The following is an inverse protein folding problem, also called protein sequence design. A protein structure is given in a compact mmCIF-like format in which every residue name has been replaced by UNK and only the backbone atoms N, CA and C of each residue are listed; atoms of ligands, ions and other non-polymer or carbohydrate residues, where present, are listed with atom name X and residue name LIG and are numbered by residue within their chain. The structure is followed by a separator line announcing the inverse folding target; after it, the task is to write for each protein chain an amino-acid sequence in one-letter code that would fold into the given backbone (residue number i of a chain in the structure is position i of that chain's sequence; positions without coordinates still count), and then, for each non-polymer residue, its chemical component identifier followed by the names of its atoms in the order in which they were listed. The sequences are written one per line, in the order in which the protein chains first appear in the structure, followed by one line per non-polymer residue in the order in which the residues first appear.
data_IF_999480547309
#
_entry.id   IF_999480547309
#
_cell.length_a   1.000
_cell.length_b   1.000
_cell.length_c   1.000
_cell.angle_alpha   90.00
_cell.angle_beta   90.00
_cell.angle_gamma   90.00
#
_symmetry.space_group_name_H-M   'P 1'
#
loop_
_entity.id
_entity.type
_entity.pdbx_description
1 polymer ?
#
# COMPACT_ATOMS: atom_id res chain seq x y z
N UNK A 1 -3.90 -30.74 18.42
CA UNK A 1 -4.22 -29.54 18.95
C UNK A 1 -3.26 -28.25 18.03
N UNK A 2 -3.90 -26.49 17.76
CA UNK A 2 -3.67 -25.57 17.38
C UNK A 2 -2.66 -24.96 18.27
N UNK A 3 -1.16 -24.87 18.31
CA UNK A 3 -0.23 -24.24 19.02
C UNK A 3 -0.17 -23.01 18.25
N UNK A 4 0.22 -22.23 19.18
CA UNK A 4 0.40 -20.43 18.78
C UNK A 4 1.62 -20.38 19.35
N UNK A 5 2.42 -19.57 18.35
CA UNK A 5 3.86 -18.86 18.12
C UNK A 5 4.11 -17.30 17.89
N UNK A 6 3.76 -16.80 19.15
CA UNK A 6 3.75 -14.97 18.86
C UNK A 6 4.91 -14.72 18.75
N UNK A 7 5.33 -13.18 18.19
CA UNK A 7 6.65 -12.91 18.06
C UNK A 7 6.41 -11.26 18.22
N UNK A 8 6.95 -10.30 18.91
CA UNK A 8 7.23 -9.37 19.02
C UNK A 8 8.50 -8.89 17.96
N UNK A 9 8.60 -7.89 18.34
CA UNK A 9 10.30 -6.91 17.54
C UNK A 9 11.57 -7.55 17.81
N UNK A 10 12.22 -8.45 19.02
CA UNK A 10 12.94 -9.08 19.20
C UNK A 10 12.61 -10.70 18.93
N UNK A 11 11.50 -11.48 19.34
CA UNK A 11 11.66 -12.77 18.64
C UNK A 11 11.32 -12.92 17.08
N UNK A 12 10.89 -11.62 16.58
CA UNK A 12 10.92 -11.23 15.01
C UNK A 12 12.72 -11.70 14.42
N UNK A 13 13.24 -10.71 15.12
CA UNK A 13 14.61 -10.36 14.31
C UNK A 13 15.04 -11.80 14.44
N UNK A 14 14.86 -12.47 15.91
CA UNK A 14 15.59 -13.62 16.08
C UNK A 14 15.49 -14.77 15.15
N UNK A 15 13.63 -14.95 15.24
CA UNK A 15 13.38 -15.99 13.93
C UNK A 15 13.94 -16.09 12.52
N UNK A 16 14.17 -14.73 12.12
CA UNK A 16 14.63 -14.27 10.89
C UNK A 16 16.15 -14.31 11.01
N UNK A 17 16.76 -14.36 11.45
CA UNK A 17 18.08 -14.28 11.62
C UNK A 17 18.69 -15.83 12.44
N UNK A 18 17.31 -16.30 12.49
CA UNK A 18 18.05 -18.19 12.94
C UNK A 18 18.11 -18.83 11.57
N UNK A 19 17.21 -18.23 10.61
CA UNK A 19 17.04 -19.04 9.62
C UNK A 19 16.09 -19.80 9.57
N UNK A 20 15.98 -20.60 10.43
CA UNK A 20 15.11 -21.67 10.81
C UNK A 20 13.39 -21.59 9.18
N UNK A 21 13.04 -20.56 9.61
CA UNK A 21 11.94 -20.23 9.22
C UNK A 21 11.65 -20.67 7.19
N UNK A 22 12.93 -20.92 7.21
CA UNK A 22 13.45 -20.98 5.45
C UNK A 22 12.83 -22.63 4.79
N UNK A 23 13.05 -23.54 6.48
CA UNK A 23 12.40 -25.09 6.02
C UNK A 23 11.10 -24.99 6.06
N UNK A 24 10.22 -24.03 6.27
CA UNK A 24 8.74 -24.13 6.31
C UNK A 24 8.44 -24.58 5.04
N UNK A 25 7.44 -25.29 4.57
CA UNK A 25 6.60 -25.23 3.18
C UNK A 25 6.18 -24.25 2.49
N UNK A 26 6.18 -23.09 3.45
CA UNK A 26 5.72 -21.92 2.77
C UNK A 26 6.32 -21.18 4.08
N UNK A 27 6.66 -19.57 3.35
CA UNK A 27 6.90 -18.55 4.41
C UNK A 27 6.12 -17.52 5.11
N UNK A 28 6.26 -17.39 6.20
CA UNK A 28 5.30 -16.65 7.09
C UNK A 28 5.71 -14.98 6.88
N UNK A 29 6.83 -14.72 6.83
CA UNK A 29 7.75 -13.54 6.24
C UNK A 29 8.69 -13.65 5.78
N UNK A 30 8.60 -12.58 4.77
CA UNK A 30 10.12 -11.88 3.71
C UNK A 30 11.15 -11.40 5.03
N UNK A 31 12.65 -11.60 4.40
CA UNK A 31 13.68 -10.73 5.79
C UNK A 31 13.52 -9.41 5.78
N UNK A 32 13.26 -8.65 4.38
CA UNK A 32 13.56 -7.40 4.56
C UNK A 32 11.53 -6.91 4.80
N UNK A 33 10.66 -7.73 5.15
CA UNK A 33 9.43 -7.41 5.58
C UNK A 33 9.51 -7.38 6.90
N UNK A 34 10.08 -8.27 7.62
CA UNK A 34 10.55 -8.64 8.93
C UNK A 34 11.17 -6.98 9.28
N UNK A 35 12.30 -6.58 8.32
CA UNK A 35 13.03 -5.55 9.24
C UNK A 35 12.33 -4.89 9.02
N UNK A 36 11.05 -4.23 7.86
CA UNK A 36 10.37 -3.10 8.06
C UNK A 36 9.59 -3.05 9.18
N UNK A 37 9.20 -4.24 10.03
CA UNK A 37 8.29 -4.42 10.78
C UNK A 37 8.83 -3.76 12.39
N UNK A 38 10.70 -4.10 12.27
CA UNK A 38 10.81 -4.16 13.46
C UNK A 38 11.74 -2.72 13.32
N UNK A 39 11.67 -2.36 12.70
CA UNK A 39 12.06 -0.84 11.95
C UNK A 39 10.90 0.01 12.30
N UNK A 40 9.86 -0.06 12.48
CA UNK A 40 8.51 0.58 12.85
C UNK A 40 8.48 1.56 13.89
N UNK A 41 8.71 2.66 13.63
CA UNK A 41 8.89 4.08 14.80
C UNK A 41 7.63 3.74 15.59
N UNK A 42 6.42 3.51 15.54
CA UNK A 42 4.85 3.43 16.17
C UNK A 42 5.11 2.36 16.61
N UNK A 43 5.57 1.03 16.68
CA UNK A 43 5.46 -0.17 17.06
C UNK A 43 6.58 0.09 18.40
N UNK A 44 5.60 -0.68 19.28
CA UNK A 44 6.59 -0.67 20.33
C UNK A 44 7.18 -2.23 20.82
N UNK A 45 8.41 -2.24 21.72
CA UNK A 45 8.92 -3.65 21.03
C UNK A 45 8.40 -4.96 21.63
N UNK A 46 7.00 -5.14 22.74
CA UNK A 46 6.59 -6.02 23.14
C UNK A 46 5.19 -6.33 22.63
N UNK A 47 4.84 -5.30 21.37
CA UNK A 47 3.63 -5.29 20.38
C UNK A 47 4.14 -6.63 19.31
N UNK A 48 3.19 -7.40 19.36
CA UNK A 48 2.88 -8.45 18.67
C UNK A 48 2.63 -8.26 17.23
N UNK A 49 3.84 -8.83 16.28
CA UNK A 49 3.97 -8.51 14.80
C UNK A 49 3.56 -10.09 14.12
N UNK A 50 4.03 -10.72 14.16
CA UNK A 50 3.48 -12.00 13.68
C UNK A 50 2.98 -12.96 14.58
N UNK A 51 1.80 -13.83 14.53
CA UNK A 51 1.69 -14.96 14.95
C UNK A 51 1.55 -16.26 14.25
N UNK A 52 2.11 -17.14 14.57
CA UNK A 52 2.42 -18.35 13.71
C UNK A 52 1.41 -19.50 14.41
N UNK A 53 0.54 -20.23 13.36
CA UNK A 53 0.00 -21.60 13.97
C UNK A 53 0.27 -22.70 13.67
N UNK A 54 0.74 -23.86 14.81
CA UNK A 54 1.47 -24.85 14.10
C UNK A 54 0.41 -26.05 14.70
N UNK A 55 0.02 -27.00 13.61
CA UNK A 55 -0.60 -28.25 14.13
C UNK A 55 0.25 -29.49 13.78
N UNK A 56 0.06 -30.15 15.33
CA UNK A 56 0.90 -31.08 15.04
C UNK A 56 2.68 -31.26 14.31
N UNK A 57 2.89 -30.13 15.10
CA UNK A 57 4.69 -29.80 14.92
C UNK A 57 4.79 -29.32 13.29
N UNK A 58 3.55 -28.90 12.38
CA UNK A 58 3.47 -28.31 11.29
C UNK A 58 3.30 -26.98 11.19
N UNK A 59 3.98 -26.06 10.76
CA UNK A 59 3.43 -24.92 10.48
C UNK A 59 1.79 -24.87 9.33
N UNK A 60 0.84 -23.97 10.10
CA UNK A 60 -0.47 -24.06 9.44
C UNK A 60 -1.11 -23.43 8.70
N UNK A 61 -0.84 -22.12 9.39
CA UNK A 61 -0.77 -21.03 8.99
C UNK A 61 -0.18 -19.43 9.84
N UNK A 62 -0.52 -18.16 8.93
CA UNK A 62 -0.09 -17.16 10.21
C UNK A 62 -0.55 -15.91 9.93
N UNK A 63 -0.89 -15.10 10.71
CA UNK A 63 -1.39 -13.74 10.62
C UNK A 63 -0.28 -12.64 11.24
N UNK A 64 -0.22 -11.77 10.37
CA UNK A 64 0.72 -10.63 10.54
C UNK A 64 0.05 -8.99 10.90
N UNK A 65 0.28 -8.82 12.07
CA UNK A 65 -0.08 -7.06 12.22
C UNK A 65 0.91 -5.74 12.22
N UNK A 66 0.78 -4.76 11.73
CA UNK A 66 1.74 -3.73 11.25
C UNK A 66 1.15 -2.43 12.05
N UNK A 67 1.75 -2.42 13.62
CA UNK A 67 1.21 -1.61 14.32
C UNK A 67 1.33 -0.03 13.95
N UNK A 68 0.85 0.62 14.64
CA UNK A 68 0.40 1.84 14.18
C UNK A 68 -0.17 2.62 15.28
N UNK A 69 -0.42 3.77 15.20
CA UNK A 69 -1.20 4.99 16.44
C UNK A 69 -1.32 6.18 15.68
N UNK A 70 -2.56 6.44 16.93
CA UNK A 70 -3.07 8.05 16.23
C UNK A 70 -2.39 8.72 18.12
N UNK A 71 -2.99 9.89 17.36
CA UNK A 71 -2.54 11.04 18.79
C UNK A 71 -3.78 11.55 19.15
N UNK A 72 -4.83 11.28 20.24
CA UNK A 72 -6.16 11.76 20.71
C UNK A 72 -5.90 12.26 22.20
N UNK A 73 -5.89 13.71 21.99
CA UNK A 73 -6.45 14.30 23.32
C UNK A 73 -4.71 14.45 23.99
N UNK A 74 -3.95 14.21 23.25
CA UNK A 74 -2.33 14.55 23.95
C UNK A 74 -2.23 13.07 24.27
N UNK A 75 -2.97 12.25 24.43
CA UNK A 75 -2.62 10.84 24.48
C UNK A 75 -2.07 9.83 23.01
N UNK A 76 -1.13 9.00 22.84
CA UNK A 76 -1.06 8.05 21.96
C UNK A 76 -2.00 6.92 22.60
N UNK A 77 -2.85 6.64 21.83
CA UNK A 77 -3.78 5.38 21.10
C UNK A 77 -2.44 4.72 20.30
N UNK A 78 -2.52 3.06 20.51
CA UNK A 78 -1.82 2.35 20.26
C UNK A 78 -3.37 1.58 19.31
N UNK A 79 -2.75 0.74 18.01
CA UNK A 79 -3.45 0.02 17.31
C UNK A 79 -3.03 -0.83 15.88
N UNK A 80 -3.50 -2.07 15.33
CA UNK A 80 -2.54 -2.65 14.16
C UNK A 80 -2.88 -2.28 12.97
N UNK A 81 -2.55 -2.33 11.65
CA UNK A 81 -2.93 -3.10 10.60
C UNK A 81 -2.93 -4.24 10.41
N UNK A 82 -4.11 -5.14 10.01
CA UNK A 82 -4.12 -6.37 9.70
C UNK A 82 -3.62 -6.64 8.49
N UNK A 83 -2.26 -7.18 8.20
CA UNK A 83 -1.58 -6.80 7.10
C UNK A 83 -1.38 -8.33 6.33
N UNK A 84 -1.18 -9.39 7.13
CA UNK A 84 -1.92 -10.75 6.44
C UNK A 84 -2.28 -11.67 7.11
N UNK A 85 -2.88 -12.74 6.14
CA UNK A 85 -3.52 -13.91 6.43
C UNK A 85 -3.52 -15.15 5.60
N UNK A 86 -2.86 -16.37 6.46
CA UNK A 86 -2.77 -17.43 5.59
C UNK A 86 -2.52 -18.79 6.42
N UNK A 87 -3.91 -19.67 5.61
CA UNK A 87 -3.73 -21.08 6.30
C UNK A 87 -3.23 -21.99 5.33
N UNK A 88 -2.50 -22.58 5.06
CA UNK A 88 -2.39 -23.63 4.56
C UNK A 88 -3.61 -24.43 3.99
N UNK A 89 -4.04 -24.99 2.89
CA UNK A 89 -4.83 -25.66 2.16
C UNK A 89 -4.84 -27.24 3.10
N UNK A 90 -4.13 -28.07 3.72
CA UNK A 90 -3.94 -29.23 4.05
C UNK A 90 -4.63 -29.14 5.36
N UNK A 91 -4.90 -27.53 5.91
CA UNK A 91 -5.24 -27.35 7.06
C UNK A 91 -6.56 -26.76 7.45
N UNK A 92 -7.44 -26.78 6.47
CA UNK A 92 -8.73 -26.23 6.10
C UNK A 92 -9.46 -26.86 6.99
N UNK A 93 -10.78 -26.16 7.37
CA UNK A 93 -11.11 -26.79 8.35
C UNK A 93 -11.37 -27.06 10.06
N UNK A 94 -9.58 -26.95 10.16
CA UNK A 94 -9.14 -27.17 11.44
C UNK A 94 -9.63 -25.80 12.54
N UNK A 95 -10.22 -24.49 11.82
CA UNK A 95 -10.95 -23.36 12.52
C UNK A 95 -9.32 -22.20 12.65
N UNK A 96 -8.02 -22.75 12.01
CA UNK A 96 -6.99 -21.90 12.01
C UNK A 96 -6.97 -20.69 12.40
N UNK A 97 -7.74 -20.14 10.54
CA UNK A 97 -8.02 -18.76 10.73
C UNK A 97 -8.70 -17.97 11.50
N UNK A 98 -9.60 -18.51 12.27
CA UNK A 98 -10.36 -18.50 13.63
C UNK A 98 -9.46 -18.03 14.43
N UNK A 99 -8.71 -19.20 15.03
CA UNK A 99 -7.77 -19.12 16.23
C UNK A 99 -6.30 -17.90 15.66
N UNK A 100 -6.00 -17.48 14.91
CA UNK A 100 -4.81 -16.47 14.49
C UNK A 100 -5.68 -15.03 14.82
N UNK A 101 -6.84 -14.92 14.05
CA UNK A 101 -7.09 -13.71 14.21
C UNK A 101 -7.88 -13.40 15.96
N UNK A 102 -8.38 -14.63 16.29
CA UNK A 102 -9.02 -13.82 18.19
C UNK A 102 -7.98 -13.97 18.85
N UNK A 103 -6.60 -14.68 18.36
CA UNK A 103 -5.34 -14.17 19.15
C UNK A 103 -4.65 -12.67 19.02
N UNK A 104 -4.88 -11.98 17.45
CA UNK A 104 -4.43 -10.73 17.13
C UNK A 104 -5.66 -9.85 17.76
N UNK A 105 -6.90 -10.18 17.88
CA UNK A 105 -7.58 -9.29 18.99
C UNK A 105 -7.44 -9.40 19.78
N UNK A 106 -7.10 -10.23 20.91
CA UNK A 106 -6.24 -10.48 22.19
C UNK A 106 -5.58 -9.47 22.23
N UNK A 107 -4.71 -9.46 21.47
CA UNK A 107 -3.34 -9.32 21.59
C UNK A 107 -3.44 -7.77 21.65
N UNK A 108 -3.82 -7.01 20.69
CA UNK A 108 -4.37 -5.52 20.70
C UNK A 108 -5.72 -5.16 21.34
N UNK A 109 -6.25 -5.92 22.13
CA UNK A 109 -7.37 -5.11 23.27
C UNK A 109 -8.21 -5.34 21.97
N UNK A 110 -8.34 -5.63 20.96
CA UNK A 110 -9.80 -4.96 19.99
C UNK A 110 -9.37 -4.13 18.79
N UNK A 111 -7.80 -3.71 19.23
CA UNK A 111 -7.75 -2.48 18.26
C UNK A 111 -7.25 -2.65 16.62
N UNK A 112 -7.66 -3.25 16.09
CA UNK A 112 -7.54 -3.56 14.83
C UNK A 112 -8.11 -3.06 13.58
N UNK A 113 -7.74 -2.62 12.56
CA UNK A 113 -7.93 -2.44 11.56
C UNK A 113 -7.53 -3.24 10.47
N UNK A 114 -8.53 -3.69 9.26
CA UNK A 114 -8.20 -4.41 7.84
C UNK A 114 -7.99 -3.27 6.87
N UNK A 115 -7.54 -3.02 5.78
CA UNK A 115 -7.63 -2.76 4.13
C UNK A 115 -6.96 -3.71 3.45
N UNK A 116 -7.09 -3.08 2.03
CA UNK A 116 -6.32 -3.85 0.44
C UNK A 116 -6.74 -5.62 1.10
N UNK A 117 -7.51 -5.95 1.25
CA UNK A 117 -8.63 -7.15 1.64
C UNK A 117 -8.66 -8.10 0.10
N UNK A 118 -8.25 -9.58 0.24
CA UNK A 118 -9.32 -10.21 -0.98
C UNK A 118 -10.24 -10.11 -0.29
N UNK A 119 -11.44 -10.82 -1.88
CA UNK A 119 -12.87 -10.90 -1.35
C UNK A 119 -13.08 -12.46 -0.84
N UNK A 120 -12.01 -13.05 -0.56
CA UNK A 120 -11.98 -14.44 0.73
C UNK A 120 -11.77 -13.58 1.40
N UNK A 121 -10.73 -12.89 2.39
CA UNK A 121 -10.24 -12.55 3.44
C UNK A 121 -11.71 -11.79 3.95
N UNK A 122 -12.14 -10.88 3.16
CA UNK A 122 -13.34 -10.25 3.07
C UNK A 122 -14.64 -10.77 3.51
N UNK A 123 -15.36 -11.99 3.12
CA UNK A 123 -16.28 -13.15 3.44
C UNK A 123 -15.80 -13.38 4.70
N UNK A 124 -14.41 -14.01 5.24
CA UNK A 124 -14.19 -14.26 7.02
C UNK A 124 -14.55 -13.17 7.53
N UNK A 125 -13.58 -12.11 7.30
CA UNK A 125 -14.39 -10.92 8.33
C UNK A 125 -15.82 -10.78 8.73
N UNK A 126 -16.21 -10.85 7.36
CA UNK A 126 -18.33 -10.56 8.12
C UNK A 126 -18.71 -12.23 8.46
N UNK A 127 -17.67 -12.89 8.40
CA UNK A 127 -18.27 -14.25 9.13
C UNK A 127 -18.10 -13.84 10.58
N UNK A 128 -16.82 -13.82 10.92
CA UNK A 128 -16.74 -13.48 12.21
C UNK A 128 -17.51 -12.43 12.92
N UNK A 129 -18.06 -11.06 12.35
CA UNK A 129 -19.55 -10.45 12.98
C UNK A 129 -18.48 -9.19 14.01
N UNK A 130 -17.28 -9.03 13.87
CA UNK A 130 -16.05 -8.27 14.75
C UNK A 130 -16.06 -6.76 13.88
N UNK A 131 -16.41 -6.82 12.79
CA UNK A 131 -15.58 -5.63 11.92
C UNK A 131 -17.00 -5.13 11.36
N UNK A 132 -16.52 -3.85 11.42
CA UNK A 132 -17.36 -2.99 10.69
C UNK A 132 -16.98 -1.79 9.17
N UNK A 133 -17.63 -1.65 8.68
CA UNK A 133 -16.99 -0.80 7.20
C UNK A 133 -17.34 0.93 7.77
N UNK A 134 -16.14 1.33 7.99
CA UNK A 134 -15.88 2.93 8.32
C UNK A 134 -15.21 3.46 7.13
N UNK A 135 -14.99 4.97 7.40
CA UNK A 135 -14.65 5.42 6.37
C UNK A 135 -14.19 5.24 5.05
N UNK A 136 -15.39 4.74 4.23
CA UNK A 136 -14.43 4.67 3.13
C UNK A 136 -14.49 5.60 2.29
N UNK A 137 -13.12 5.35 1.21
CA UNK A 137 -12.41 6.84 0.38
C UNK A 137 -12.80 6.57 -0.67
N UNK A 138 -13.77 7.48 -1.12
CA UNK A 138 -13.85 7.20 -2.82
C UNK A 138 -12.51 7.76 -3.41
N UNK A 139 -12.71 7.35 -4.57
CA UNK A 139 -11.18 7.62 -5.35
C UNK A 139 -11.56 6.82 -6.76
N UNK A 140 -10.53 7.44 -7.72
CA UNK A 140 -10.39 7.14 -8.95
C UNK A 140 -9.21 6.06 -9.64
N UNK A 141 -9.30 5.74 -10.44
CA UNK A 141 -8.40 4.73 -11.12
C UNK A 141 -8.14 5.24 -13.06
N UNK A 142 -7.58 5.80 -13.32
CA UNK A 142 -6.96 6.33 -14.09
C UNK A 142 -6.23 5.96 -15.17
N UNK A 143 -6.30 5.12 -16.27
CA UNK A 143 -5.47 4.42 -17.51
C UNK A 143 -5.05 5.60 -18.72
N UNK A 144 -3.55 4.92 -19.00
CA UNK A 144 -2.99 5.14 -19.69
C UNK A 144 -2.26 5.04 -20.40
N UNK A 145 -2.57 3.68 -20.66
CA UNK A 145 -1.78 2.76 -21.70
C UNK A 145 -2.51 1.55 -22.08
N UNK A 146 -2.82 0.86 -23.36
CA UNK A 146 -3.34 -0.31 -23.67
C UNK A 146 -2.07 -1.41 -23.18
N UNK A 147 -2.86 -2.21 -21.99
CA UNK A 147 -2.18 -3.73 -21.22
C UNK A 147 -2.51 -4.78 -21.64
N UNK A 148 -3.64 -5.00 -23.03
CA UNK A 148 -4.24 -6.00 -22.76
C UNK A 148 -3.66 -7.93 -23.10
N UNK A 149 -2.60 -8.00 -23.11
CA UNK A 149 -1.42 -8.59 -23.17
C UNK A 149 -1.39 -9.47 -21.46
N UNK A 150 -1.48 -8.44 -20.98
CA UNK A 150 -1.62 -8.79 -19.39
C UNK A 150 -2.61 -8.83 -18.54
N UNK A 151 -3.44 -8.17 -18.83
CA UNK A 151 -4.87 -7.83 -17.94
C UNK A 151 -5.98 -8.81 -18.56
N UNK A 152 -5.75 -9.62 -19.87
CA UNK A 152 -6.64 -10.09 -20.35
C UNK A 152 -6.11 -11.28 -19.77
N UNK A 153 -5.15 -11.96 -20.32
CA UNK A 153 -5.03 -13.50 -19.80
C UNK A 153 -5.00 -13.91 -18.26
N UNK A 154 -4.96 -12.95 -17.71
CA UNK A 154 -4.76 -13.12 -15.93
C UNK A 154 -6.82 -13.15 -15.50
N UNK A 155 -7.70 -12.32 -16.29
CA UNK A 155 -8.61 -12.41 -15.92
C UNK A 155 -9.61 -14.00 -16.41
N UNK A 156 -8.94 -14.36 -17.94
CA UNK A 156 -9.27 -15.05 -18.65
C UNK A 156 -7.76 -16.31 -19.29
N UNK A 157 -7.77 -17.26 -18.00
CA UNK A 157 -6.65 -18.21 -18.38
C UNK A 157 -6.72 -18.77 -19.85
N UNK A 158 -8.19 -19.36 -20.26
CA UNK A 158 -8.11 -20.08 -21.56
C UNK A 158 -7.40 -19.34 -22.95
N UNK A 159 -7.55 -18.13 -22.61
CA UNK A 159 -7.35 -16.81 -24.16
C UNK A 159 -5.67 -17.11 -23.62
N UNK A 160 -4.86 -17.41 -22.67
CA UNK A 160 -2.97 -17.74 -23.01
C UNK A 160 -2.60 -17.66 -23.93
N UNK A 161 -3.26 -18.35 -25.04
CA UNK A 161 -1.89 -19.00 -26.49
C UNK A 161 -2.40 -17.76 -27.35
N UNK A 162 -3.41 -16.41 -27.07
CA UNK A 162 -3.48 -15.37 -27.80
C UNK A 162 -2.50 -14.37 -27.54
N UNK A 163 -2.27 -14.69 -26.45
CA UNK A 163 -1.06 -13.30 -25.82
C UNK A 163 0.22 -12.93 -27.25
N UNK A 164 0.25 -13.45 -28.15
CA UNK A 164 1.09 -12.09 -28.78
C UNK A 164 -0.08 -11.73 -30.17
N UNK A 165 -1.29 -12.05 -29.96
CA UNK A 165 -2.11 -11.12 -30.81
C UNK A 165 -2.40 -9.96 -29.52
N UNK A 166 -2.79 -9.91 -28.78
CA UNK A 166 -3.00 -9.19 -27.82
C UNK A 166 -1.48 -7.84 -27.62
N UNK A 167 -0.50 -8.32 -27.51
CA UNK A 167 1.31 -7.67 -27.72
C UNK A 167 0.84 -7.26 -29.34
N UNK A 168 0.46 -7.24 -30.42
CA UNK A 168 0.64 -6.80 -31.70
C UNK A 168 -0.55 -5.10 -30.93
N UNK A 169 -1.73 -6.02 -30.96
CA UNK A 169 -3.08 -4.78 -30.28
C UNK A 169 -2.58 -4.08 -29.67
N UNK A 170 -1.66 -4.34 -28.24
CA UNK A 170 -1.25 -3.14 -27.22
C UNK A 170 0.15 -2.25 -28.35
N UNK A 171 0.21 -2.45 -28.87
CA UNK A 171 1.92 -1.68 -29.46
C UNK A 171 1.00 -1.15 -30.66
N UNK A 172 0.14 -1.21 -31.69
CA UNK A 172 -0.79 -0.52 -32.40
C UNK A 172 -1.45 0.61 -31.46
N UNK A 173 -2.05 0.32 -30.04
CA UNK A 173 -2.83 1.16 -29.77
C UNK A 173 -2.10 2.24 -28.45
N UNK A 174 -0.85 1.81 -27.93
CA UNK A 174 0.10 2.57 -27.61
C UNK A 174 1.07 3.13 -28.50
N UNK A 175 0.65 3.05 -29.71
CA UNK A 175 1.54 4.19 -31.08
C UNK A 175 0.82 5.01 -30.80
N UNK A 176 -0.97 5.09 -31.26
CA UNK A 176 -1.88 6.04 -31.23
C UNK A 176 -1.85 7.33 -29.80
N UNK A 177 -1.70 6.42 -28.44
CA UNK A 177 -1.62 7.01 -27.42
C UNK A 177 -0.03 7.93 -27.18
N UNK A 178 0.81 7.75 -28.09
CA UNK A 178 2.12 8.13 -28.15
C UNK A 178 2.22 9.31 -28.49
N UNK A 179 1.28 9.15 -29.64
CA UNK A 179 1.32 10.42 -30.91
C UNK A 179 0.31 11.32 -30.06
N UNK A 180 -1.03 10.82 -29.17
CA UNK A 180 -1.69 11.97 -28.54
C UNK A 180 -0.71 13.09 -27.71
N UNK A 181 -0.18 11.98 -27.15
CA UNK A 181 0.63 12.84 -25.92
C UNK A 181 1.94 13.68 -26.26
N UNK A 182 2.50 13.89 -27.37
CA UNK A 182 3.42 14.65 -27.58
C UNK A 182 3.31 15.99 -27.33
N UNK A 183 1.90 16.50 -27.49
CA UNK A 183 1.43 18.19 -26.95
C UNK A 183 2.17 17.76 -25.18
N UNK A 184 2.31 16.76 -24.43
CA UNK A 184 2.95 16.97 -23.21
C UNK A 184 3.75 17.10 -23.20
N UNK A 185 4.41 17.92 -22.56
CA UNK A 185 5.93 18.89 -22.80
C UNK A 185 6.37 18.34 -20.95
N UNK A 186 7.38 18.81 -21.09
CA UNK A 186 8.09 19.08 -19.59
C UNK A 186 7.90 20.48 -18.38
N UNK A 187 6.91 20.36 -17.83
CA UNK A 187 6.74 21.82 -17.66
C UNK A 187 7.78 22.82 -17.76
N UNK A 188 7.44 24.16 -17.59
CA UNK A 188 8.41 25.72 -17.27
C UNK A 188 8.71 25.97 -16.04
N UNK A 189 7.91 25.46 -15.23
CA UNK A 189 8.21 25.66 -13.47
C UNK A 189 9.04 25.05 -12.68
N UNK A 190 9.48 25.56 -11.85
CA UNK A 190 10.62 23.91 -11.03
C UNK A 190 10.11 23.08 -10.32
N UNK A 191 10.89 21.85 -10.39
CA UNK A 191 10.34 20.85 -9.47
C UNK A 191 11.67 20.38 -9.60
N UNK A 192 11.77 19.50 -8.35
CA UNK A 192 12.94 18.03 -8.10
C UNK A 192 12.10 16.88 -7.61
N UNK A 193 13.08 16.38 -7.87
CA UNK A 193 12.41 14.37 -8.01
C UNK A 193 13.77 14.01 -6.78
N UNK A 194 13.63 13.49 -5.77
CA UNK A 194 14.41 13.32 -4.72
C UNK A 194 14.12 11.44 -4.70
N UNK A 195 14.92 10.94 -3.72
CA UNK A 195 14.43 9.18 -3.47
C UNK A 195 14.34 9.28 -1.76
N UNK A 196 14.36 10.29 -1.27
CA UNK A 196 13.76 10.82 -0.01
C UNK A 196 13.15 11.91 0.54
N UNK A 197 12.95 12.18 1.58
CA UNK A 197 12.11 13.31 1.97
C UNK A 197 13.45 14.58 3.00
N UNK A 198 13.99 15.64 2.14
CA UNK A 198 14.77 16.22 2.75
C UNK A 198 14.39 17.49 3.94
N UNK A 199 15.14 18.27 4.61
CA UNK A 199 15.10 18.70 5.50
C UNK A 199 13.50 19.70 5.10
N UNK A 200 13.88 20.80 3.89
CA UNK A 200 12.94 21.69 3.42
C UNK A 200 11.72 21.24 3.34
N UNK A 201 11.81 19.96 2.50
CA UNK A 201 10.33 19.22 2.73
C UNK A 201 9.56 18.80 3.63
N UNK A 202 10.63 18.70 5.03
CA UNK A 202 10.05 18.19 5.98
C UNK A 202 9.35 19.44 6.82
N UNK A 203 10.21 20.45 6.71
CA UNK A 203 9.67 21.79 7.35
C UNK A 203 8.26 22.55 6.39
N UNK A 204 8.22 21.66 5.20
CA UNK A 204 7.22 22.28 4.55
C UNK A 204 5.99 21.13 5.00
N UNK A 205 6.50 20.13 5.20
CA UNK A 205 5.44 18.82 5.73
C UNK A 205 4.26 19.08 7.29
N UNK A 206 5.39 19.58 8.27
CA UNK A 206 5.12 20.12 9.61
C UNK A 206 4.01 20.88 9.55
N UNK A 207 3.68 21.73 8.07
CA UNK A 207 2.20 22.50 8.05
C UNK A 207 0.84 21.83 7.85
N UNK A 208 1.18 20.98 7.90
CA UNK A 208 0.06 19.78 7.29
C UNK A 208 -0.87 18.74 8.29
N UNK A 209 -1.87 18.56 8.89
CA UNK A 209 -2.18 17.81 9.62
C UNK A 209 -1.85 16.04 8.95
N UNK A 210 -0.92 15.41 9.30
CA UNK A 210 -0.53 14.41 8.92
C UNK A 210 -0.54 13.32 10.04
N UNK A 211 -0.29 11.73 9.12
CA UNK A 211 -0.54 10.29 10.34
C UNK A 211 0.52 10.12 10.73
N UNK A 212 1.75 10.63 9.36
CA UNK A 212 3.02 10.10 9.56
C UNK A 212 4.19 11.60 9.49
N UNK A 213 4.92 11.41 10.34
CA UNK A 213 6.03 12.70 9.23
C UNK A 213 6.81 11.90 8.39
N UNK A 214 8.05 12.81 8.37
CA UNK A 214 8.59 12.66 7.02
C UNK A 214 10.11 11.92 7.32
N UNK A 215 10.58 11.26 9.05
CA UNK A 215 11.39 10.64 9.60
C UNK A 215 10.69 9.02 9.24
N UNK A 216 9.40 9.26 9.83
CA UNK A 216 8.75 7.97 9.50
C UNK A 216 8.46 7.46 7.77
N UNK A 217 8.02 8.52 7.43
CA UNK A 217 7.80 7.75 5.51
C UNK A 217 9.35 7.76 5.00
N UNK A 218 10.14 8.04 5.41
CA UNK A 218 11.69 8.01 4.83
C UNK A 218 12.13 6.48 5.05
N UNK A 219 11.71 5.77 6.88
CA UNK A 219 12.16 5.03 7.19
C UNK A 219 11.61 3.86 6.29
N UNK A 220 10.23 3.92 5.64
CA UNK A 220 9.46 2.85 4.75
C UNK A 220 9.83 2.90 3.50
N UNK A 221 10.13 4.19 2.74
CA UNK A 221 10.92 3.99 1.59
C UNK A 221 12.31 3.54 1.59
N UNK A 222 12.75 3.68 2.31
CA UNK A 222 14.46 2.46 3.05
C UNK A 222 13.96 1.26 3.04
N UNK A 223 12.60 0.63 4.08
CA UNK A 223 12.68 -0.20 4.19
C UNK A 223 11.24 -1.07 3.79
N UNK A 224 10.76 -0.90 2.36
CA UNK A 224 9.62 -1.38 1.40
C UNK A 224 9.50 -3.32 1.93
N UNK A 225 8.17 -3.45 1.30
CA UNK A 225 8.06 -4.96 1.36
C UNK A 225 7.91 -5.10 0.27
N UNK A 226 8.03 -4.82 -0.56
CA UNK A 226 8.34 -5.23 -2.16
C UNK A 226 9.66 -4.27 -2.64
N UNK A 227 10.52 -5.58 -3.35
CA UNK A 227 11.78 -5.33 -3.65
C UNK A 227 11.79 -5.26 -5.24
N UNK A 228 12.75 -3.98 -5.53
CA UNK A 228 12.73 -4.38 -6.91
C UNK A 228 13.62 -5.28 -7.37
N UNK A 229 13.14 -6.62 -8.00
CA UNK A 229 13.85 -7.82 -8.49
C UNK A 229 13.25 -8.15 -9.48
N UNK A 230 14.07 -9.09 -10.50
CA UNK A 230 13.18 -9.98 -11.15
C UNK A 230 12.62 -11.44 -10.69
N UNK A 231 13.64 -11.65 -9.48
CA UNK A 231 13.64 -13.12 -9.04
C UNK A 231 12.57 -13.05 -8.30
N UNK A 232 11.98 -14.40 -7.89
CA UNK A 232 10.42 -14.45 -7.08
C UNK A 232 10.70 -15.63 -5.77
N UNK A 233 10.30 -14.71 -5.18
CA UNK A 233 9.82 -15.69 -3.83
C UNK A 233 9.15 -16.75 -3.85
N UNK A 234 8.66 -17.87 -4.42
CA UNK A 234 7.81 -18.58 -4.86
C UNK A 234 7.51 -18.91 -3.57
N UNK A 235 8.02 -19.37 -2.07
CA UNK A 235 7.65 -19.57 -1.25
C UNK A 235 6.97 -19.01 0.11
N UNK A 236 7.15 -17.62 -0.63
CA UNK A 236 6.12 -16.33 0.02
C UNK A 236 4.69 -16.05 -0.72
N UNK A 237 3.37 -15.75 -0.10
CA UNK A 237 2.54 -16.08 -0.33
C UNK A 237 1.76 -14.53 -1.31
N UNK A 238 2.70 -13.56 -0.42
CA UNK A 238 2.40 -12.18 -0.87
C UNK A 238 3.58 -11.89 -1.51
N UNK A 239 3.15 -10.60 -2.02
CA UNK A 239 4.40 -9.69 -3.16
C UNK A 239 5.64 -9.50 -2.52
N UNK A 240 6.10 -9.95 -2.58
CA UNK A 240 7.81 -9.80 -1.89
C UNK A 240 8.97 -9.09 -2.93
N UNK A 241 8.79 -9.20 -4.10
CA UNK A 241 9.63 -8.18 -5.04
C UNK A 241 8.36 -7.82 -6.71
N UNK A 242 9.05 -6.90 -7.35
CA UNK A 242 8.32 -6.36 -8.59
C UNK A 242 9.10 -5.93 -9.58
N UNK A 243 9.14 -6.15 -11.12
CA UNK A 243 9.73 -5.52 -11.71
C UNK A 243 10.31 -4.14 -11.69
N UNK A 244 9.14 -3.55 -11.28
CA UNK A 244 9.76 -1.69 -11.10
C UNK A 244 9.36 -2.18 -10.07
N UNK A 245 9.72 -1.13 -8.46
CA UNK A 245 9.27 -1.05 -7.45
C UNK A 245 10.05 0.03 -6.73
N UNK A 246 9.61 1.65 -7.04
CA UNK A 246 10.35 2.62 -6.96
C UNK A 246 9.27 3.87 -6.25
N UNK A 247 9.78 4.56 -5.26
CA UNK A 247 9.54 5.79 -4.91
C UNK A 247 10.11 7.10 -5.30
N UNK A 248 9.43 8.27 -5.82
CA UNK A 248 9.94 9.45 -5.82
C UNK A 248 9.28 10.33 -4.99
N UNK A 249 9.86 11.19 -4.83
CA UNK A 249 9.78 12.21 -3.64
C UNK A 249 9.65 13.80 -4.50
N UNK A 250 8.44 14.47 -4.43
CA UNK A 250 8.47 15.29 -5.97
C UNK A 250 8.27 16.74 -4.77
N UNK A 251 8.94 17.66 -5.22
CA UNK A 251 8.97 19.17 -4.73
C UNK A 251 8.21 20.01 -5.58
N UNK A 252 7.89 21.09 -5.70
CA UNK A 252 7.01 21.64 -6.82
C UNK A 252 7.15 23.31 -6.25
N UNK A 253 7.75 24.22 -7.10
CA UNK A 253 8.18 25.46 -6.59
C UNK A 253 7.26 26.38 -7.65
N UNK A 254 7.08 27.80 -6.72
CA UNK A 254 6.38 28.90 -7.64
C UNK A 254 7.35 29.55 -8.42
N UNK A 255 6.58 30.72 -9.03
CA UNK A 255 7.72 31.74 -9.26
C UNK A 255 8.30 32.09 -8.99
N UNK A 256 7.59 32.67 -7.26
CA UNK A 256 9.13 33.30 -6.46
C UNK A 256 9.89 31.97 -6.40
N UNK A 257 10.07 30.55 -6.62
CA UNK A 257 10.84 29.34 -6.11
C UNK A 257 10.67 29.41 -4.84
N UNK A 258 9.57 29.74 -4.44
CA UNK A 258 8.80 29.33 -2.98
C UNK A 258 8.54 27.33 -3.15
N UNK A 259 8.66 26.68 -2.27
CA UNK A 259 7.91 25.43 -2.33
C UNK A 259 6.71 25.74 -2.20
N UNK A 260 5.41 25.03 -3.01
CA UNK A 260 4.75 25.21 -2.91
C UNK A 260 3.68 23.64 -2.76
N UNK A 261 4.10 22.90 -2.92
CA UNK A 261 3.45 21.14 -3.33
C UNK A 261 4.80 19.98 -2.91
N UNK A 262 4.57 19.49 -2.02
CA UNK A 262 5.58 18.23 -1.70
C UNK A 262 4.42 16.50 -1.75
N UNK A 263 5.04 15.65 -2.75
CA UNK A 263 4.42 14.65 -3.14
C UNK A 263 5.23 13.00 -3.42
N UNK A 264 4.95 12.51 -2.00
CA UNK A 264 5.38 10.84 -2.96
C UNK A 264 4.81 10.40 -3.67
N UNK A 265 5.36 9.61 -4.58
CA UNK A 265 4.59 8.85 -5.62
C UNK A 265 5.39 7.20 -5.56
N UNK A 266 4.53 6.82 -6.05
CA UNK A 266 5.08 4.87 -5.79
C UNK A 266 4.68 4.53 -6.99
N UNK A 267 5.64 3.90 -8.04
CA UNK A 267 6.00 3.22 -9.26
C UNK A 267 6.00 1.62 -8.89
N UNK A 268 4.84 0.88 -9.06
CA UNK A 268 4.97 -0.20 -9.11
C UNK A 268 4.14 -1.47 -10.40
N UNK A 269 5.44 -1.91 -11.15
CA UNK A 269 5.17 -2.52 -12.55
C UNK A 269 4.13 -1.61 -13.17
N UNK A 270 4.75 -0.52 -13.45
CA UNK A 270 3.40 0.76 -14.98
C UNK A 270 2.31 1.10 -13.79
N UNK A 271 1.89 1.02 -12.62
CA UNK A 271 1.00 1.21 -11.98
C UNK A 271 1.52 2.35 -10.80
N UNK A 272 0.66 3.34 -11.07
CA UNK A 272 1.35 4.41 -9.97
C UNK A 272 0.15 5.36 -8.87
N UNK A 273 0.69 5.21 -8.05
CA UNK A 273 0.29 5.51 -6.61
C UNK A 273 1.11 6.13 -6.29
N UNK A 274 -0.06 7.13 -5.32
CA UNK A 274 0.04 8.65 -4.38
C UNK A 274 0.32 8.95 -3.23
N UNK A 275 1.00 7.51 -2.44
CA UNK A 275 0.56 7.99 -1.30
C UNK A 275 0.68 8.72 -0.51
N UNK A 276 1.15 10.12 -0.25
CA UNK A 276 1.24 11.25 0.18
C UNK A 276 1.14 12.20 -1.01
N UNK A 277 0.28 13.40 -0.42
CA UNK A 277 0.51 14.88 -1.08
C UNK A 277 0.10 16.20 0.05
N UNK A 278 0.85 16.74 -0.28
CA UNK A 278 1.08 18.05 0.78
C UNK A 278 0.84 19.06 -0.25
N UNK A 279 -0.21 20.04 -0.45
CA UNK A 279 0.06 21.60 -1.15
C UNK A 279 -0.72 22.70 -0.32
N UNK A 280 -0.14 23.76 -0.23
CA UNK A 280 -0.37 24.79 0.15
C UNK A 280 -1.28 25.79 -0.70
N UNK A 281 -1.18 25.42 -2.30
CA UNK A 281 -1.85 26.13 -3.22
C UNK A 281 -2.70 25.14 -3.68
N UNK A 282 -3.40 25.54 -4.95
CA UNK A 282 -4.27 25.01 -5.77
C UNK A 282 -3.42 23.51 -6.87
N UNK A 283 -3.53 22.62 -6.98
CA UNK A 283 -3.12 21.83 -7.62
C UNK A 283 -2.69 21.39 -9.16
N UNK A 284 -2.64 22.73 -9.72
CA UNK A 284 -2.81 22.84 -11.43
C UNK A 284 -1.34 22.72 -11.85
N UNK A 285 -0.44 22.99 -11.35
CA UNK A 285 1.14 22.41 -11.54
C UNK A 285 1.35 21.22 -11.25
N UNK A 286 1.08 20.86 -9.54
CA UNK A 286 1.12 19.27 -9.55
C UNK A 286 0.87 18.39 -10.51
N UNK A 287 -0.94 18.87 -11.37
CA UNK A 287 -1.56 17.68 -12.12
C UNK A 287 -0.66 18.25 -13.67
N UNK A 288 -0.08 19.36 -14.03
CA UNK A 288 0.81 19.47 -15.29
C UNK A 288 2.35 18.52 -15.58
N UNK A 289 2.85 18.39 -13.94
CA UNK A 289 4.35 17.53 -13.85
C UNK A 289 3.40 16.26 -14.08
N UNK A 290 2.35 16.11 -13.24
CA UNK A 290 2.03 14.26 -12.99
C UNK A 290 1.76 13.97 -14.67
N UNK A 291 0.89 14.75 -15.28
CA UNK A 291 0.88 14.50 -17.20
C UNK A 291 2.22 14.00 -17.56
N UNK A 292 3.14 15.03 -17.29
CA UNK A 292 4.71 14.84 -17.74
C UNK A 292 5.62 13.25 -17.43
N UNK A 293 4.98 12.95 -16.15
CA UNK A 293 5.62 12.18 -15.54
C UNK A 293 5.13 11.30 -15.95
N UNK A 294 3.95 10.57 -16.07
CA UNK A 294 2.73 9.66 -16.55
C UNK A 294 3.67 9.45 -18.18
N UNK A 295 3.68 10.27 -19.03
CA UNK A 295 4.09 10.28 -20.17
C UNK A 295 5.49 9.41 -20.04
N UNK A 296 6.35 10.63 -19.54
CA UNK A 296 7.97 10.06 -19.67
C UNK A 296 8.20 8.30 -18.79
N UNK A 297 7.82 8.45 -17.75
CA UNK A 297 7.54 7.22 -17.44
C UNK A 297 6.78 5.74 -18.01
N UNK A 298 6.19 6.14 -18.78
CA UNK A 298 5.14 5.25 -19.36
C UNK A 298 4.00 4.27 -18.43
N UNK A 299 3.58 5.00 -17.53
CA UNK A 299 2.90 4.80 -16.58
C UNK A 299 1.65 4.19 -17.39
N UNK A 300 0.93 2.83 -16.98
CA UNK A 300 -0.09 2.23 -17.37
C UNK A 300 -1.44 2.88 -16.81
N UNK A 301 -1.36 3.05 -15.51
CA UNK A 301 -2.45 3.20 -14.93
C UNK A 301 -2.01 4.16 -12.94
N UNK A 302 -2.73 4.91 -13.02
CA UNK A 302 -2.76 5.36 -11.37
C UNK A 302 -4.25 5.70 -11.02
N UNK A 303 -4.32 4.82 -9.33
CA UNK A 303 -4.96 5.10 -8.21
C UNK A 303 -4.59 6.14 -7.52
N UNK A 304 -5.70 6.73 -7.48
CA UNK A 304 -5.81 8.39 -6.99
C UNK A 304 -7.52 8.16 -5.79
N UNK A 305 -7.07 8.38 -4.55
CA UNK A 305 -8.10 8.89 -3.51
C UNK A 305 -7.80 10.53 -3.21
N UNK A 306 -7.26 11.03 -3.84
CA UNK A 306 -7.09 12.20 -3.47
C UNK A 306 -8.26 12.91 -3.98
N UNK A 307 -9.36 13.78 -3.42
CA UNK A 307 -10.36 13.72 -3.29
C UNK A 307 -10.07 15.34 -4.53
N UNK A 308 -9.22 16.22 -3.97
CA UNK A 308 -9.33 17.33 -5.17
C UNK A 308 -8.54 17.41 -6.23
N UNK A 309 -7.06 16.46 -6.04
CA UNK A 309 -6.51 16.16 -7.09
C UNK A 309 -7.43 15.31 -8.22
N UNK A 310 -8.29 14.50 -7.54
CA UNK A 310 -9.23 14.12 -8.69
C UNK A 310 -10.03 15.09 -9.78
N UNK A 311 -10.85 15.98 -8.61
CA UNK A 311 -11.02 16.95 -9.67
C UNK A 311 -11.10 17.72 -9.95
N UNK A 312 -9.52 18.05 -10.10
CA UNK A 312 -8.50 18.72 -10.91
C UNK A 312 -8.50 18.10 -12.29
N UNK A 313 -8.09 16.79 -12.15
CA UNK A 313 -7.82 15.61 -13.41
C UNK A 313 -9.12 15.51 -14.08
N UNK A 314 -9.65 15.37 -13.26
CA UNK A 314 -11.77 15.38 -14.36
C UNK A 314 -11.95 16.96 -15.31
N UNK A 315 -11.08 18.28 -14.72
CA UNK A 315 -11.13 19.43 -15.12
C UNK A 315 -10.18 19.40 -16.28
N UNK A 316 -9.45 18.83 -16.01
CA UNK A 316 -7.95 19.26 -17.45
C UNK A 316 -8.86 18.23 -18.46
N UNK A 317 -8.33 19.30 -19.45
CA UNK A 317 -8.57 18.50 -21.17
C UNK A 317 -7.35 17.89 -21.48
N UNK A 318 -6.20 18.16 -21.07
CA UNK A 318 -4.64 18.18 -20.91
C UNK A 318 -4.20 16.30 -20.51
N UNK A 319 -5.02 16.18 -19.33
CA UNK A 319 -4.72 14.75 -18.98
C UNK A 319 -4.17 13.38 -19.29
N UNK A 320 -3.25 12.87 -19.98
CA UNK A 320 -3.24 11.86 -20.78
C UNK A 320 -4.06 10.85 -20.30
N UNK A 321 -5.37 10.50 -19.39
CA UNK A 321 -6.05 9.82 -19.25
C UNK A 321 -6.61 8.97 -20.72
N UNK A 322 -6.82 7.71 -21.07
CA UNK A 322 -7.61 7.06 -22.55
C UNK A 322 -9.05 7.02 -21.39
N UNK A 323 -9.11 6.46 -20.60
CA UNK A 323 -10.45 5.74 -19.78
C UNK A 323 -9.76 6.29 -17.99
N UNK A 324 -11.23 6.19 -17.47
CA UNK A 324 -11.12 6.14 -16.04
C UNK A 324 -12.21 5.67 -15.15
N UNK A 325 -12.34 4.96 -14.31
CA UNK A 325 -13.24 4.10 -13.53
C UNK A 325 -13.42 4.90 -11.58
N UNK A 326 -14.50 4.85 -11.38
CA UNK A 326 -14.45 5.22 -9.86
C UNK A 326 -13.63 4.00 -9.38
N UNK A 327 -13.19 4.11 -8.13
CA UNK A 327 -12.42 3.22 -7.20
C UNK A 327 -12.89 3.29 -5.57
N UNK A 328 -13.00 2.56 -4.61
CA UNK A 328 -13.17 2.90 -3.84
C UNK A 328 -12.05 1.74 -2.25
N UNK A 329 -11.63 2.59 -1.66
CA UNK A 329 -10.59 1.86 -0.36
C UNK A 329 -11.77 1.63 0.41
N UNK A 330 -12.02 0.05 1.22
CA UNK A 330 -13.04 0.53 2.50
C UNK A 330 -12.01 -0.52 3.34
N UNK A 331 -12.13 0.12 4.69
CA UNK A 331 -11.60 0.24 5.88
C UNK A 331 -12.61 -0.54 6.76
N UNK A 332 -11.73 -1.98 7.21
CA UNK A 332 -12.36 -2.65 8.54
C UNK A 332 -12.20 -2.28 9.82
N UNK A 333 -13.12 -1.73 10.43
CA UNK A 333 -12.14 -1.70 11.72
C UNK A 333 -13.28 -1.97 12.91
N UNK A 334 -12.56 -3.25 13.76
CA UNK A 334 -13.09 -4.10 14.37
C UNK A 334 -13.67 -3.01 15.96
N UNK A 335 -15.41 -3.62 16.18
CA UNK A 335 -15.91 -3.33 16.88
C UNK A 335 -15.62 -2.83 18.35
N UNK A 336 -14.54 -3.37 18.55
CA UNK A 336 -14.15 -2.59 20.41
C UNK A 336 -13.14 -1.51 19.76
N UNK A 337 -12.44 -1.12 18.60
CA UNK A 337 -11.26 -0.37 18.04
C UNK A 337 -12.76 1.07 18.27
N UNK A 338 -13.95 0.62 17.53
CA UNK A 338 -14.95 2.09 17.39
C UNK A 338 -15.01 2.36 18.38
N UNK A 339 -15.81 1.44 19.28
CA UNK A 339 -15.97 1.64 21.07
C UNK A 339 -14.77 2.41 22.05
N UNK A 340 -13.66 2.44 21.61
CA UNK A 340 -12.71 2.95 22.02
C UNK A 340 -12.03 4.41 21.58
N UNK A 341 -12.61 4.48 20.47
CA UNK A 341 -12.34 5.90 19.61
C UNK A 341 -13.49 6.99 20.25
N UNK A 342 -13.08 8.36 20.40
CA UNK A 342 -14.53 9.52 20.58
C UNK A 342 -15.05 9.33 19.78
N UNK A 343 -16.41 9.99 19.94
CA UNK A 343 -17.46 10.36 19.15
C UNK A 343 -16.85 11.49 18.09
N UNK A 344 -17.41 10.71 16.77
CA UNK A 344 -17.06 11.64 15.76
C UNK A 344 -15.71 11.52 15.13
N UNK A 345 -15.11 10.76 15.47
CA UNK A 345 -13.53 10.41 14.93
C UNK A 345 -13.27 10.32 13.89
N UNK A 346 -12.53 11.49 13.26
CA UNK A 346 -12.30 10.49 11.80
C UNK A 346 -10.47 10.67 11.29
N UNK A 347 -10.04 9.72 11.51
CA UNK A 347 -8.80 9.37 10.93
C UNK A 347 -8.22 10.23 9.95
N UNK A 348 -8.77 10.62 8.93
CA UNK A 348 -8.23 11.97 7.80
C UNK A 348 -6.76 11.11 7.05
N UNK A 349 -7.25 9.91 6.88
CA UNK A 349 -5.78 8.85 6.34
C UNK A 349 -5.53 9.34 4.55
N UNK A 350 -4.33 9.91 4.82
CA UNK A 350 -3.50 9.86 3.46
C UNK A 350 -3.56 8.56 3.05
N UNK A 351 -3.09 8.45 1.06
CA UNK A 351 -3.57 7.01 0.59
C UNK A 351 -2.27 6.29 0.82
N UNK A 352 -1.47 6.57 1.64
CA UNK A 352 0.03 5.96 2.09
C UNK A 352 -0.64 5.64 3.53
N UNK A 353 -1.21 5.84 4.25
CA UNK A 353 -1.05 5.30 5.52
C UNK A 353 -1.22 3.90 5.84
N UNK A 354 -0.93 3.57 7.17
CA UNK A 354 -0.97 1.94 7.16
C UNK A 354 -0.10 1.30 6.61
N UNK A 355 -0.28 0.03 5.91
CA UNK A 355 0.18 -0.96 5.72
C UNK A 355 0.57 -0.68 3.62
N UNK A 356 -0.04 0.04 3.64
CA UNK A 356 -0.55 -0.13 1.24
C UNK A 356 0.59 0.93 1.27
N UNK A 357 1.55 1.97 1.65
CA UNK A 357 2.70 2.36 1.22
C UNK A 357 3.71 1.72 0.63
N UNK A 358 3.81 0.54 1.45
CA UNK A 358 4.97 -0.09 1.54
C UNK A 358 4.62 -1.55 0.02
N UNK A 359 3.45 -1.74 -0.54
CA UNK A 359 3.04 -2.08 -1.63
C UNK A 359 2.70 -1.91 -2.83
#
# INVERSE_FOLDING_TARGET
MTELKILNKKELDDFVTSGDFRNFDFLPISEHRAESHIRNLKALDDQTLLVLAFYDGKLAGYVGCFPDNYLIDGKIFHYAWLSTLYVSEEFRGKRIAKTLLNKMFEEYDGNIIATEFTKEAETLYNMLGVFEYVFPKPGKRYYFRSDATHIIPEKKPEIKSLKPVFKWADAAANSLIALKNLTIKKPDFRFEILDHIDTESSEFMSKFQSRRNADEINIFIKNPWVLQSKSKEDKYLFSSHAEVFRYFWIKIYDKNNTLTTCSLLLLRDGYLKIPYLFSETGLDRFTDFLSYFIVKNKVKALTSYQQELNKKIEQSKTFPKIYERDFERRYLFHKQLIEHLPKGFDPRYQDGDGDCMMT
#
